data_IF_306291303751
#
_entry.id   IF_306291303751
#
_cell.length_a   1.000
_cell.length_b   1.000
_cell.length_c   1.000
_cell.angle_alpha   90.00
_cell.angle_beta   90.00
_cell.angle_gamma   90.00
#
_symmetry.space_group_name_H-M   'P 1'
#
loop_
_entity.id
_entity.type
_entity.pdbx_description
1 polymer ?
#
# COMPACT_ATOMS: atom_id res chain seq x y z
N UNK A 1 43.16 24.51 -23.24
CA UNK A 1 42.63 25.30 -22.42
C UNK A 1 40.99 24.87 -22.72
N UNK A 2 40.50 24.14 -21.91
CA UNK A 2 38.70 23.96 -21.94
C UNK A 2 38.59 24.39 -20.66
N UNK A 3 37.11 24.69 -20.01
CA UNK A 3 36.60 25.45 -18.84
C UNK A 3 36.05 23.85 -18.46
N UNK A 4 36.83 24.17 -16.91
CA UNK A 4 36.11 22.88 -15.99
C UNK A 4 34.77 22.93 -15.51
N UNK A 5 34.07 22.00 -15.43
CA UNK A 5 32.85 21.55 -15.02
C UNK A 5 32.39 21.63 -13.53
N UNK A 6 32.53 22.64 -12.26
CA UNK A 6 32.50 22.78 -10.94
C UNK A 6 31.41 22.32 -10.39
N UNK A 7 30.55 21.01 -10.83
CA UNK A 7 29.73 20.61 -10.21
C UNK A 7 30.24 20.28 -8.49
N UNK A 8 30.00 21.59 -7.74
CA UNK A 8 29.69 21.38 -6.53
C UNK A 8 28.89 20.43 -5.90
N UNK A 9 29.36 19.28 -5.08
CA UNK A 9 27.90 18.08 -4.39
C UNK A 9 28.16 18.95 -2.85
N UNK A 10 26.84 19.08 -2.63
CA UNK A 10 26.63 19.27 -0.87
C UNK A 10 26.37 18.35 -0.75
N UNK A 11 27.36 17.85 0.33
CA UNK A 11 26.91 16.67 1.00
C UNK A 11 25.92 16.93 2.71
N UNK A 12 25.35 16.46 2.84
CA UNK A 12 24.52 16.89 3.98
C UNK A 12 25.01 16.00 5.19
N UNK A 13 25.87 15.26 5.51
CA UNK A 13 26.12 14.74 6.32
C UNK A 13 27.85 15.14 7.00
N UNK A 14 28.36 16.41 6.60
CA UNK A 14 30.06 16.90 6.99
C UNK A 14 29.43 17.92 7.89
N UNK A 15 30.06 17.66 9.08
CA UNK A 15 30.12 19.24 9.95
C UNK A 15 31.48 20.09 9.77
N UNK A 16 30.26 21.11 9.45
CA UNK A 16 31.21 22.47 9.04
C UNK A 16 31.96 23.29 10.17
N UNK A 17 32.91 23.08 10.33
CA UNK A 17 33.99 24.26 10.89
C UNK A 17 33.35 25.71 10.43
N UNK A 18 33.51 26.70 11.36
CA UNK A 18 33.29 27.88 11.37
C UNK A 18 34.01 28.98 10.13
N UNK A 19 33.15 29.97 9.93
CA UNK A 19 33.82 30.76 9.26
C UNK A 19 33.29 31.40 7.88
N UNK A 20 32.44 31.53 7.25
CA UNK A 20 32.31 31.76 5.64
C UNK A 20 30.44 31.96 5.29
N UNK A 21 30.17 33.62 5.83
CA UNK A 21 29.51 34.04 5.34
C UNK A 21 28.87 33.85 3.41
N UNK A 22 28.18 32.67 3.66
CA UNK A 22 27.71 32.37 1.95
C UNK A 22 26.75 33.30 1.36
N UNK A 23 27.29 34.24 1.15
CA UNK A 23 25.74 35.17 0.57
C UNK A 23 25.54 34.16 -1.56
N UNK A 24 24.78 33.43 -1.48
CA UNK A 24 24.08 33.16 -2.63
C UNK A 24 23.10 33.06 -2.51
N UNK A 25 22.46 34.14 -3.44
CA UNK A 25 21.06 34.90 -3.64
C UNK A 25 20.61 33.95 -4.72
N UNK A 26 20.58 32.50 -4.54
CA UNK A 26 19.88 31.74 -6.28
C UNK A 26 19.60 30.36 -5.62
N UNK A 27 18.83 30.25 -4.61
CA UNK A 27 18.21 29.02 -4.25
C UNK A 27 16.56 29.57 -4.71
N UNK A 28 15.99 29.55 -5.88
CA UNK A 28 14.38 29.68 -5.63
C UNK A 28 13.64 28.80 -5.09
N UNK A 29 13.49 29.02 -3.70
CA UNK A 29 12.70 28.16 -2.82
C UNK A 29 11.77 27.58 -3.20
N UNK A 30 12.08 26.06 -3.75
CA UNK A 30 10.61 25.04 -3.71
C UNK A 30 9.87 25.84 -2.22
N UNK A 31 9.10 26.39 -2.69
CA UNK A 31 7.74 26.64 -1.46
C UNK A 31 7.47 25.46 -1.22
N UNK A 32 8.02 25.03 0.33
CA UNK A 32 7.70 23.69 0.85
C UNK A 32 5.99 23.30 1.51
N UNK A 33 5.01 23.27 0.58
CA UNK A 33 3.67 23.20 1.08
C UNK A 33 3.74 22.79 2.26
N UNK A 34 2.93 23.81 2.85
CA UNK A 34 2.21 23.48 3.99
C UNK A 34 1.30 22.67 4.78
N UNK A 35 1.83 21.62 5.97
CA UNK A 35 0.75 20.38 6.35
C UNK A 35 -0.95 20.41 5.99
N UNK A 36 -1.34 21.51 6.14
CA UNK A 36 -2.87 21.85 5.15
C UNK A 36 -2.88 21.87 4.04
N UNK A 37 -1.85 22.43 3.45
CA UNK A 37 -2.05 22.00 1.94
C UNK A 37 -1.89 20.23 1.42
N UNK A 38 -0.76 19.92 2.41
CA UNK A 38 -0.63 18.56 1.96
C UNK A 38 -1.77 17.58 2.20
N UNK A 39 -2.29 18.13 3.13
CA UNK A 39 -3.81 17.53 4.00
C UNK A 39 -4.54 17.74 2.76
N UNK A 40 -5.26 18.68 2.34
CA UNK A 40 -5.83 19.21 1.21
C UNK A 40 -5.98 18.00 0.51
N UNK A 41 -4.88 18.38 -0.64
CA UNK A 41 -4.17 17.18 -1.43
C UNK A 41 -4.65 15.59 -0.80
N UNK A 42 -4.02 15.21 -0.16
CA UNK A 42 -4.50 13.68 0.37
C UNK A 42 -5.50 13.68 0.93
N UNK A 43 -6.74 14.04 0.90
CA UNK A 43 -7.59 14.05 1.35
C UNK A 43 -8.80 14.25 -0.07
N UNK A 44 -8.58 15.22 -0.99
CA UNK A 44 -8.85 15.20 -2.11
C UNK A 44 -9.15 14.02 -2.66
N UNK A 45 -10.32 13.23 -2.73
CA UNK A 45 -10.77 12.36 -4.05
C UNK A 45 -11.37 12.68 -4.97
N UNK A 46 -11.05 12.15 -6.57
CA UNK A 46 -11.58 12.61 -7.76
C UNK A 46 -13.18 11.80 -7.79
N UNK A 47 -13.65 10.71 -7.06
CA UNK A 47 -14.83 10.12 -6.95
C UNK A 47 -15.42 9.84 -5.65
N UNK A 48 -15.80 10.65 -4.66
CA UNK A 48 -17.22 10.51 -3.91
C UNK A 48 -16.85 8.96 -2.76
N UNK A 49 -16.15 8.80 -2.54
CA UNK A 49 -16.09 8.04 -1.21
C UNK A 49 -14.22 7.46 -0.42
N UNK A 50 -15.11 8.08 0.49
CA UNK A 50 -13.73 7.99 1.72
C UNK A 50 -13.12 9.22 2.62
N UNK A 51 -13.82 10.43 2.27
CA UNK A 51 -13.69 11.52 3.26
C UNK A 51 -14.94 12.10 3.83
N UNK A 52 -15.47 12.00 4.73
CA UNK A 52 -16.61 12.92 5.43
C UNK A 52 -16.24 13.20 6.92
N UNK A 53 -16.40 14.74 6.83
CA UNK A 53 -16.62 15.34 8.12
C UNK A 53 -18.04 14.23 9.12
N UNK A 54 -18.01 12.91 9.16
CA UNK A 54 -18.93 12.40 9.67
C UNK A 54 -20.13 13.30 11.08
N UNK A 55 -20.85 12.83 11.36
CA UNK A 55 -21.29 12.96 12.80
C UNK A 55 -20.93 12.97 13.79
N UNK A 56 -19.93 12.51 13.84
CA UNK A 56 -19.07 12.21 14.98
C UNK A 56 -17.81 13.36 15.86
N UNK A 57 -16.51 13.24 16.22
CA UNK A 57 -16.03 13.94 16.92
C UNK A 57 -15.23 14.48 16.14
N UNK A 58 -15.53 15.76 15.76
CA UNK A 58 -14.49 16.82 14.98
C UNK A 58 -13.24 17.13 15.44
N UNK A 59 -13.52 17.63 16.64
CA UNK A 59 -11.78 17.66 17.08
C UNK A 59 -11.82 16.68 18.60
N UNK A 60 -10.57 16.04 18.93
CA UNK A 60 -9.88 15.72 20.22
C UNK A 60 -8.25 16.18 20.23
N UNK A 61 -8.19 16.55 21.28
CA UNK A 61 -7.11 17.39 21.46
C UNK A 61 -6.60 18.79 21.39
N UNK A 62 -7.49 19.36 20.70
CA UNK A 62 -7.12 20.47 19.53
C UNK A 62 -6.91 20.20 18.18
N UNK A 63 -6.63 18.93 17.97
CA UNK A 63 -6.46 18.17 16.49
C UNK A 63 -8.07 17.97 16.09
N UNK A 64 -7.82 18.38 15.25
CA UNK A 64 -9.17 17.99 13.68
C UNK A 64 -9.19 15.86 13.44
N UNK A 65 -10.02 15.76 13.49
CA UNK A 65 -10.32 14.77 13.54
C UNK A 65 -10.71 14.41 12.31
N UNK A 66 -10.49 13.50 11.88
CA UNK A 66 -10.47 12.98 9.81
C UNK A 66 -11.59 11.85 9.57
N UNK A 67 -12.69 11.73 9.33
CA UNK A 67 -13.20 10.31 8.89
C UNK A 67 -12.49 9.74 7.72
N UNK A 68 -11.47 9.03 7.85
CA UNK A 68 -10.97 8.22 6.57
C UNK A 68 -11.26 6.65 6.46
N UNK A 69 -12.03 6.47 5.58
CA UNK A 69 -12.51 5.00 5.46
C UNK A 69 -13.47 4.39 6.22
N UNK A 70 -13.98 5.11 7.06
CA UNK A 70 -14.93 5.28 8.02
C UNK A 70 -14.34 5.18 9.64
N UNK A 71 -12.85 5.44 9.60
CA UNK A 71 -12.01 5.36 10.84
C UNK A 71 -11.99 6.90 11.49
N UNK A 72 -11.78 6.70 12.49
CA UNK A 72 -11.71 8.50 13.35
C UNK A 72 -10.19 8.44 13.15
N UNK A 73 -9.51 9.77 12.23
CA UNK A 73 -8.13 9.38 12.46
C UNK A 73 -7.16 10.90 12.84
N UNK A 74 -6.75 10.67 13.42
CA UNK A 74 -5.98 12.60 13.41
C UNK A 74 -4.37 11.93 12.76
N UNK A 75 -4.79 13.23 12.17
CA UNK A 75 -3.09 13.41 10.80
C UNK A 75 -1.82 14.11 11.57
N UNK A 76 -0.47 13.79 11.51
CA UNK A 76 0.46 14.31 11.87
C UNK A 76 1.26 14.48 10.87
N UNK A 77 1.18 13.70 9.44
CA UNK A 77 2.44 14.08 8.99
C UNK A 77 1.67 13.87 7.45
N UNK A 78 1.95 13.93 6.21
CA UNK A 78 1.41 13.78 5.10
C UNK A 78 2.83 13.59 3.95
N UNK A 79 3.07 12.45 3.62
CA UNK A 79 3.97 12.54 2.28
C UNK A 79 3.73 11.87 0.97
N UNK A 80 3.21 12.98 0.15
CA UNK A 80 2.53 12.06 -0.95
C UNK A 80 1.23 11.31 -1.13
N UNK A 81 1.19 10.31 -1.57
CA UNK A 81 -0.04 9.41 -1.41
C UNK A 81 -0.41 8.61 0.26
N UNK A 82 1.16 8.85 1.52
CA UNK A 82 1.04 8.32 2.59
C UNK A 82 0.90 9.38 3.31
N UNK A 83 0.24 8.93 4.72
CA UNK A 83 -0.25 9.70 5.98
C UNK A 83 0.29 9.12 7.00
N UNK A 84 0.85 9.79 8.31
CA UNK A 84 1.06 8.95 9.24
C UNK A 84 0.18 9.64 10.49
N UNK A 85 -0.37 8.93 11.04
CA UNK A 85 -1.27 9.20 12.30
C UNK A 85 -1.67 8.82 13.40
N UNK A 86 -2.94 8.77 13.60
CA UNK A 86 -3.49 7.73 14.62
C UNK A 86 -4.77 7.89 14.84
N UNK A 87 -5.46 6.45 14.74
CA UNK A 87 -6.90 5.80 15.18
C UNK A 87 -7.21 6.69 16.66
N UNK A 88 -8.08 7.17 16.46
CA UNK A 88 -8.93 7.61 17.81
C UNK A 88 -10.23 6.32 18.03
N UNK A 89 -9.93 5.56 18.78
CA UNK A 89 -10.91 4.53 19.19
C UNK A 89 -11.87 5.05 20.04
N UNK A 90 -13.13 4.32 20.44
CA UNK A 90 -14.09 4.37 20.59
C UNK A 90 -13.85 5.21 22.26
N UNK A 91 -13.01 4.68 22.89
CA UNK A 91 -12.50 4.40 24.21
C UNK A 91 -12.04 5.41 24.42
N UNK A 92 -11.84 6.75 23.26
CA UNK A 92 -10.93 7.84 23.43
C UNK A 92 -9.34 7.60 23.91
N UNK A 93 -8.70 6.27 23.50
CA UNK A 93 -7.51 5.91 23.44
C UNK A 93 -6.64 6.23 21.89
N UNK A 94 -5.47 6.48 21.41
CA UNK A 94 -5.16 6.79 20.40
C UNK A 94 -4.07 5.22 20.39
N UNK A 95 -4.51 5.14 18.71
CA UNK A 95 -3.49 3.76 18.58
C UNK A 95 -2.71 4.50 17.15
N UNK A 96 -1.27 4.56 17.29
CA UNK A 96 -0.16 4.53 15.96
C UNK A 96 -0.98 3.84 14.37
N UNK A 97 -1.01 5.02 13.35
CA UNK A 97 -0.86 4.01 12.06
C UNK A 97 -0.37 5.12 11.18
N UNK A 98 0.08 3.93 9.64
CA UNK A 98 -0.35 4.62 8.67
C UNK A 98 -0.99 4.93 8.06
N UNK A 99 -1.82 5.53 7.29
CA UNK A 99 -2.65 5.79 6.27
C UNK A 99 -2.26 5.60 4.87
N UNK A 100 -2.36 5.18 3.89
CA UNK A 100 -2.23 5.27 2.35
C UNK A 100 -3.65 5.64 1.25
N UNK A 101 -3.01 5.82 -0.17
CA UNK A 101 -4.34 6.32 -0.43
C UNK A 101 -3.39 6.13 -2.14
N UNK A 102 -4.94 5.62 -2.73
CA UNK A 102 -4.41 5.40 -4.19
C UNK A 102 -6.22 5.13 -4.63
N UNK A 103 -5.89 5.63 -5.99
CA UNK A 103 -7.38 5.63 -7.19
C UNK A 103 -8.30 5.64 -6.37
N UNK A 104 -8.84 6.75 -5.19
CA UNK A 104 -9.73 6.94 -4.26
C UNK A 104 -9.86 6.60 -2.84
N UNK A 105 -9.38 5.42 -3.36
CA UNK A 105 -9.30 4.39 -2.16
C UNK A 105 -7.90 4.53 -1.10
N UNK A 106 -8.34 4.66 0.20
CA UNK A 106 -7.82 4.50 1.45
C UNK A 106 -7.81 3.44 2.21
N UNK A 107 -6.34 2.77 2.83
CA UNK A 107 -6.46 1.95 4.23
C UNK A 107 -5.28 2.68 5.13
N UNK A 108 -5.37 1.69 6.57
CA UNK A 108 -4.83 2.29 7.21
C UNK A 108 -4.21 0.64 8.03
N UNK A 109 -3.14 1.20 8.75
CA UNK A 109 -2.48 -0.08 8.90
C UNK A 109 -1.28 0.07 9.86
N UNK A 110 -0.85 -0.94 11.24
CA UNK A 110 -0.15 -0.38 12.45
C UNK A 110 1.49 -0.16 11.60
N UNK A 111 2.16 -0.12 10.16
CA UNK A 111 2.75 -0.28 9.74
C UNK A 111 2.38 0.09 8.07
N UNK A 112 3.55 0.95 7.67
CA UNK A 112 3.43 1.38 6.29
C UNK A 112 2.75 0.12 5.21
N UNK A 113 3.66 -1.02 5.82
CA UNK A 113 3.59 -2.16 4.80
C UNK A 113 2.22 -2.76 5.00
N UNK A 114 1.51 -2.77 6.22
CA UNK A 114 0.51 -3.37 6.28
C UNK A 114 -0.79 -2.23 5.56
N UNK A 115 -1.03 -1.13 5.84
CA UNK A 115 -1.56 -0.23 5.13
C UNK A 115 -1.78 -0.12 3.61
N UNK A 116 -0.10 -0.68 3.10
CA UNK A 116 -0.35 -1.16 1.45
C UNK A 116 -0.79 -2.03 1.00
N UNK A 117 -0.90 -3.24 1.80
CA UNK A 117 -1.60 -4.35 1.26
C UNK A 117 -2.87 -4.33 1.37
N UNK A 118 -3.34 -4.18 2.97
CA UNK A 118 -4.96 -3.26 2.75
C UNK A 118 -5.46 -3.07 1.62
N UNK A 119 -4.50 -1.63 1.60
CA UNK A 119 -5.01 -0.68 0.31
C UNK A 119 -4.93 -1.72 -1.45
N UNK A 120 -3.90 -2.67 -1.58
CA UNK A 120 -3.86 -3.54 -2.51
C UNK A 120 -5.26 -3.97 -2.54
N UNK A 121 -5.39 -5.09 -1.67
CA UNK A 121 -6.98 -5.96 -1.33
C UNK A 121 -8.11 -4.95 -1.56
N UNK A 122 -7.75 -3.92 -1.47
CA UNK A 122 -9.38 -2.80 -2.14
C UNK A 122 -9.39 -2.79 -3.16
N UNK A 123 -8.34 -2.26 -3.90
CA UNK A 123 -7.99 -2.84 -4.95
C UNK A 123 -8.52 -3.39 -5.78
N UNK A 124 -8.02 -4.76 -5.65
CA UNK A 124 -8.57 -5.83 -6.24
C UNK A 124 -10.00 -6.56 -5.85
N UNK A 125 -10.22 -6.00 -5.11
CA UNK A 125 -12.12 -6.35 -4.49
C UNK A 125 -12.42 -6.01 -5.69
N UNK A 126 -12.90 -4.49 -5.68
CA UNK A 126 -13.26 -3.87 -6.68
C UNK A 126 -12.66 -3.50 -8.39
N UNK A 127 -12.17 -4.81 -8.52
CA UNK A 127 -11.60 -4.85 -9.60
C UNK A 127 -11.84 -5.89 -10.55
N UNK A 128 -12.65 -5.86 -11.54
CA UNK A 128 -13.01 -6.99 -12.62
C UNK A 128 -12.00 -8.24 -12.90
N UNK A 129 -12.82 -9.24 -12.47
CA UNK A 129 -12.01 -10.65 -12.33
C UNK A 129 -10.93 -10.98 -13.21
N UNK A 130 -11.18 -10.67 -14.76
CA UNK A 130 -10.14 -10.60 -15.79
C UNK A 130 -9.11 -9.76 -15.71
N UNK A 131 -9.24 -8.58 -14.92
CA UNK A 131 -7.96 -7.75 -14.97
C UNK A 131 -7.13 -8.18 -13.92
N UNK A 132 -8.19 -9.02 -12.88
CA UNK A 132 -7.24 -9.56 -11.58
C UNK A 132 -6.39 -10.37 -11.89
N UNK A 133 -6.49 -11.22 -12.77
CA UNK A 133 -5.68 -12.55 -13.12
C UNK A 133 -4.93 -11.94 -14.30
N UNK A 134 -5.53 -10.67 -14.94
CA UNK A 134 -4.00 -10.59 -16.07
C UNK A 134 -2.83 -9.55 -14.85
N UNK A 135 -3.16 -9.10 -13.96
CA UNK A 135 -2.43 -8.82 -12.96
C UNK A 135 -1.68 -9.70 -12.10
N UNK A 136 -2.30 -10.63 -12.23
CA UNK A 136 -1.42 -12.35 -11.45
C UNK A 136 -0.34 -12.56 -12.34
N UNK A 137 -0.32 -12.49 -13.50
CA UNK A 137 0.40 -12.97 -14.68
C UNK A 137 1.52 -11.98 -15.02
N UNK A 138 1.20 -10.84 -15.25
CA UNK A 138 1.93 -10.03 -15.24
C UNK A 138 3.02 -9.70 -14.01
N UNK A 139 2.99 -9.87 -13.06
CA UNK A 139 2.94 -10.39 -11.56
C UNK A 139 4.35 -11.76 -11.08
N UNK A 140 4.09 -12.63 -11.77
CA UNK A 140 4.34 -14.12 -11.59
C UNK A 140 5.04 -14.26 -12.43
N UNK A 141 6.36 -15.37 -12.72
CA UNK A 141 7.05 -15.98 -13.16
C UNK A 141 7.09 -17.51 -13.29
N UNK A 142 7.03 -18.17 -14.24
CA UNK A 142 6.71 -19.65 -14.23
C UNK A 142 8.05 -19.96 -13.78
N UNK A 143 9.34 -19.73 -14.25
CA UNK A 143 10.65 -20.11 -13.83
C UNK A 143 11.19 -19.78 -12.35
N UNK A 144 10.03 -19.16 -12.09
CA UNK A 144 10.50 -18.51 -10.62
C UNK A 144 9.50 -19.23 -9.38
N UNK A 145 10.63 -19.32 -7.95
CA UNK A 145 9.86 -19.91 -6.69
C UNK A 145 9.67 -18.64 -6.20
N UNK A 146 8.38 -18.19 -5.40
CA UNK A 146 7.92 -17.15 -4.47
C UNK A 146 7.40 -17.84 -2.91
N UNK A 147 7.56 -17.04 -2.16
CA UNK A 147 7.47 -17.78 -0.59
C UNK A 147 5.93 -17.89 -0.78
N UNK A 148 5.56 -18.96 -0.30
CA UNK A 148 3.96 -19.87 -0.42
C UNK A 148 2.38 -18.80 0.52
N UNK A 149 3.40 -17.49 1.42
CA UNK A 149 2.44 -16.74 2.03
C UNK A 149 2.05 -15.15 0.42
N UNK A 150 3.20 -15.36 -0.74
CA UNK A 150 2.91 -14.83 -1.72
C UNK A 150 1.32 -15.24 -2.53
N UNK A 151 1.71 -16.54 -2.42
CA UNK A 151 0.46 -17.31 -3.37
C UNK A 151 -0.81 -17.38 -2.99
N UNK A 152 -0.56 -17.09 -1.12
CA UNK A 152 -1.81 -17.01 -0.15
C UNK A 152 -2.77 -15.62 -0.43
N UNK A 153 -2.00 -14.68 -0.58
CA UNK A 153 -2.14 -13.56 -0.65
C UNK A 153 -3.28 -13.33 -1.70
N UNK A 154 -2.08 -13.50 -2.91
CA UNK A 154 -2.99 -13.58 -4.33
C UNK A 154 -4.02 -14.69 -4.36
N UNK A 155 -4.09 -15.83 -3.80
CA UNK A 155 -5.41 -16.61 -3.66
C UNK A 155 -6.60 -15.61 -3.48
N UNK A 156 -6.47 -14.65 -2.31
CA UNK A 156 -7.21 -13.99 -1.56
C UNK A 156 -8.08 -13.08 -3.30
N UNK A 157 -6.72 -12.38 -3.39
CA UNK A 157 -7.14 -11.44 -4.70
C UNK A 157 -8.01 -11.53 -5.69
N UNK A 158 -7.28 -13.32 -6.28
CA UNK A 158 -8.39 -14.04 -7.37
C UNK A 158 -9.68 -13.82 -7.03
N UNK A 159 -9.96 -14.67 -5.89
CA UNK A 159 -11.04 -15.45 -5.68
C UNK A 159 -11.79 -15.34 -4.70
N UNK A 160 -11.60 -14.01 -4.15
CA UNK A 160 -12.71 -13.57 -2.67
C UNK A 160 -12.32 -14.22 -1.72
N UNK A 161 -11.52 -15.32 -1.73
CA UNK A 161 -11.47 -16.12 -0.55
C UNK A 161 -11.04 -15.83 0.65
N UNK A 162 -11.48 -16.16 1.72
CA UNK A 162 -11.63 -15.38 3.01
C UNK A 162 -10.27 -16.20 4.01
N UNK A 163 -9.96 -15.63 5.21
CA UNK A 163 -8.67 -15.78 5.87
C UNK A 163 -8.79 -17.49 6.61
N UNK A 164 -9.71 -17.46 6.80
CA UNK A 164 -10.20 -18.54 7.63
C UNK A 164 -10.46 -20.14 6.98
N UNK A 165 -10.67 -19.97 5.67
CA UNK A 165 -11.07 -20.95 4.57
C UNK A 165 -9.05 -21.33 4.10
N UNK A 166 -8.81 -20.52 4.04
CA UNK A 166 -7.35 -19.85 3.13
C UNK A 166 -6.63 -21.03 4.26
N UNK A 167 -6.56 -20.34 5.74
CA UNK A 167 -5.35 -21.46 6.57
C UNK A 167 -6.05 -22.46 6.89
N UNK A 168 -7.13 -23.04 6.82
CA UNK A 168 -7.73 -24.41 6.92
C UNK A 168 -6.70 -25.07 5.62
N UNK A 169 -7.11 -24.43 4.75
CA UNK A 169 -6.93 -25.16 3.17
C UNK A 169 -4.88 -25.48 3.41
N UNK A 170 -4.59 -24.62 3.46
CA UNK A 170 -3.24 -24.68 3.73
C UNK A 170 -2.72 -25.90 5.15
N UNK A 171 -3.37 -25.70 5.92
CA UNK A 171 -2.93 -26.75 7.29
C UNK A 171 -3.38 -28.48 6.57
N UNK A 172 -4.51 -28.32 5.88
CA UNK A 172 -5.21 -29.89 5.36
C UNK A 172 -4.39 -30.33 4.35
N UNK A 173 -3.57 -29.43 3.66
CA UNK A 173 -2.43 -29.67 2.80
C UNK A 173 -0.66 -29.44 3.03
N UNK A 174 -0.54 -28.82 4.43
CA UNK A 174 0.79 -29.41 4.48
C UNK A 174 1.44 -27.93 4.03
N UNK A 175 0.71 -27.22 4.04
CA UNK A 175 1.58 -25.65 3.31
C UNK A 175 2.14 -24.96 4.33
N UNK A 176 3.37 -24.42 4.56
CA UNK A 176 4.64 -23.99 5.31
C UNK A 176 4.40 -22.35 4.87
N UNK A 177 3.07 -21.81 5.69
CA UNK A 177 3.19 -20.10 5.08
C UNK A 177 4.08 -19.52 5.51
N UNK A 178 4.88 -19.70 6.51
CA UNK A 178 5.78 -18.94 6.88
C UNK A 178 7.14 -18.65 6.51
N UNK A 179 7.53 -20.34 5.72
CA UNK A 179 8.67 -20.59 5.33
C UNK A 179 9.16 -21.29 4.43
N UNK A 180 7.49 -21.82 3.74
CA UNK A 180 7.62 -22.64 2.61
C UNK A 180 7.78 -21.54 1.25
N UNK A 181 8.15 -22.37 0.12
CA UNK A 181 8.44 -21.48 -0.79
C UNK A 181 7.95 -22.49 -2.28
N UNK A 182 6.97 -22.00 -3.37
CA UNK A 182 6.30 -22.46 -3.98
C UNK A 182 6.49 -21.88 -5.63
N UNK A 183 6.25 -22.60 -6.76
CA UNK A 183 6.38 -22.16 -7.85
C UNK A 183 4.85 -22.00 -8.56
N UNK A 184 4.44 -21.43 -9.02
CA UNK A 184 3.70 -20.90 -10.03
C UNK A 184 2.44 -22.39 -10.35
N UNK A 185 3.45 -22.92 -11.11
CA UNK A 185 2.64 -23.97 -11.48
C UNK A 185 2.33 -25.20 -10.30
N UNK A 186 2.51 -25.41 -8.78
CA UNK A 186 2.77 -25.50 -7.82
C UNK A 186 1.56 -25.46 -7.64
N UNK A 187 1.53 -24.24 -7.29
CA UNK A 187 0.30 -23.20 -6.74
C UNK A 187 -1.19 -23.52 -7.25
N UNK A 188 -0.96 -23.10 -9.15
CA UNK A 188 -2.25 -23.66 -9.75
C UNK A 188 -2.84 -25.14 -9.48
N UNK A 189 -1.83 -25.91 -9.48
CA UNK A 189 -2.23 -27.34 -9.66
C UNK A 189 -2.79 -28.01 -8.14
N UNK A 190 -2.24 -26.88 -6.81
CA UNK A 190 -3.19 -27.23 -5.45
C UNK A 190 -4.53 -26.74 -5.60
N UNK A 191 -4.71 -25.66 -5.93
CA UNK A 191 -5.49 -24.73 -5.84
C UNK A 191 -6.34 -24.54 -7.14
N UNK A 192 -6.33 -25.45 -7.85
CA UNK A 192 -7.51 -25.36 -9.18
C UNK A 192 -9.04 -26.10 -8.62
N UNK A 193 -8.49 -27.14 -7.81
CA UNK A 193 -10.14 -27.70 -7.48
C UNK A 193 -10.43 -27.30 -5.92
N UNK A 194 -9.79 -26.33 -5.66
CA UNK A 194 -10.27 -25.43 -3.94
C UNK A 194 -11.48 -24.18 -4.39
N UNK A 195 -11.70 -23.84 -3.11
CA UNK A 195 -12.63 -22.66 -3.57
C UNK A 195 -12.17 -21.66 -4.05
N UNK A 196 -12.99 -21.31 -5.15
CA UNK A 196 -12.46 -20.20 -6.25
C UNK A 196 -11.89 -20.99 -7.46
N UNK A 197 -11.85 -22.24 -7.39
CA UNK A 197 -10.73 -23.35 -8.55
C UNK A 197 -11.45 -23.14 -10.09
N UNK A 198 -12.69 -22.24 -10.19
CA UNK A 198 -13.41 -22.13 -11.65
C UNK A 198 -12.00 -20.83 -12.01
N UNK A 199 -11.76 -19.63 -11.07
CA UNK A 199 -11.07 -18.41 -11.43
C UNK A 199 -9.54 -19.33 -11.70
N UNK A 200 -8.70 -19.98 -10.98
CA UNK A 200 -7.32 -20.65 -10.46
C UNK A 200 -7.56 -21.38 -12.21
N UNK A 201 -8.71 -22.26 -12.81
CA UNK A 201 -8.86 -22.66 -14.19
C UNK A 201 -8.46 -22.00 -15.83
N UNK A 202 -9.20 -20.77 -15.04
CA UNK A 202 -9.12 -19.22 -15.83
C UNK A 202 -7.49 -18.58 -16.19
N UNK A 203 -6.44 -18.73 -15.01
CA UNK A 203 -5.32 -18.14 -15.26
C UNK A 203 -4.72 -19.62 -16.04
N UNK A 204 -4.92 -20.70 -15.71
CA UNK A 204 -4.15 -21.69 -16.87
C UNK A 204 -4.35 -21.74 -17.98
N UNK A 205 -6.00 -21.17 -18.53
CA UNK A 205 -6.41 -21.42 -20.26
C UNK A 205 -5.73 -19.91 -20.37
N UNK A 206 -5.41 -18.55 -19.60
CA UNK A 206 -4.91 -18.04 -20.55
C UNK A 206 -3.53 -18.26 -20.27
N UNK A 207 -2.89 -18.32 -19.64
CA UNK A 207 -1.02 -18.95 -19.68
C UNK A 207 -0.86 -19.66 -21.02
N UNK A 208 -2.05 -20.52 -21.49
CA UNK A 208 -1.45 -21.59 -22.56
C UNK A 208 -2.05 -20.83 -23.85
N UNK A 209 -2.63 -19.80 -23.93
CA UNK A 209 -2.83 -19.18 -25.30
C UNK A 209 -1.78 -17.88 -25.35
N UNK A 210 -0.66 -17.71 -24.33
CA UNK A 210 0.24 -16.97 -24.78
C UNK A 210 1.39 -17.21 -25.18
N UNK A 211 1.53 -18.95 -25.02
CA UNK A 211 2.67 -19.85 -25.59
C UNK A 211 2.47 -19.79 -26.92
#
# INVERSE_FOLDING_TARGET
DGPGDDRVWCDPDHPVHRHGICVSSRCKGVEEMTLDEKLKAFLTVSSGSGYGYGDGIKSFNRKTVYRIDGVNTLIRSVRGNTAHGAILNGDLTLTPCYIVKQDGFFAHGETLREAMEALRDKLFEDMPEEERIDAFLRETDEGRTYPTQYFYDWHHRLTGSCDMGRKQFARDRGVDLKHGMMTLTEFLELTKDAYGGDVIRQVISKMQEVE
#
